data_IF_827262671907
#
_entry.id   IF_827262671907
#
_cell.length_a   1.000
_cell.length_b   1.000
_cell.length_c   1.000
_cell.angle_alpha   90.00
_cell.angle_beta   90.00
_cell.angle_gamma   90.00
#
_symmetry.space_group_name_H-M   'P 1'
#
loop_
_entity.id
_entity.type
_entity.pdbx_description
1 polymer ?
#
# COMPACT_ATOMS: atom_id res chain seq x y z
N UNK A 1 -9.14 24.84 11.66
CA UNK A 1 -8.70 24.84 10.37
C UNK A 1 -7.29 24.11 10.50
N UNK A 2 -6.92 23.18 11.22
CA UNK A 2 -5.53 22.96 11.30
C UNK A 2 -5.05 21.23 11.12
N UNK A 3 -6.39 20.88 11.40
CA UNK A 3 -6.11 19.07 11.06
C UNK A 3 -6.38 18.45 9.52
N UNK A 4 -6.25 19.62 8.98
CA UNK A 4 -6.68 18.88 7.31
C UNK A 4 -5.38 18.59 6.30
N UNK A 5 -4.58 19.49 7.27
CA UNK A 5 -3.00 19.53 6.48
C UNK A 5 -2.23 18.72 6.82
N UNK A 6 -2.63 17.91 8.05
CA UNK A 6 -1.88 16.99 8.87
C UNK A 6 -2.14 16.12 8.35
N UNK A 7 -3.22 15.63 7.91
CA UNK A 7 -3.53 14.08 7.29
C UNK A 7 -2.93 14.30 5.61
N UNK A 8 -3.20 15.09 4.95
CA UNK A 8 -1.99 15.14 3.63
C UNK A 8 -0.94 15.09 3.58
N UNK A 9 -0.44 15.22 4.80
CA UNK A 9 1.41 15.21 5.09
C UNK A 9 1.31 13.62 5.47
N UNK A 10 0.69 12.57 6.37
CA UNK A 10 1.02 11.54 7.05
C UNK A 10 0.49 10.78 5.46
N UNK A 11 -0.55 10.80 4.98
CA UNK A 11 -0.69 10.36 3.61
C UNK A 11 0.36 10.04 2.33
N UNK A 12 1.40 11.80 2.48
CA UNK A 12 2.93 11.50 2.18
C UNK A 12 3.54 10.67 2.47
N UNK A 13 4.14 10.29 3.92
CA UNK A 13 4.75 9.81 4.68
C UNK A 13 4.72 8.34 4.23
N UNK A 14 3.44 7.86 4.40
CA UNK A 14 2.20 6.72 4.31
C UNK A 14 2.98 5.82 3.25
N UNK A 15 3.01 6.76 2.09
CA UNK A 15 3.42 6.60 0.69
C UNK A 15 4.82 6.36 0.38
N UNK A 16 5.63 7.05 0.72
CA UNK A 16 7.00 7.02 0.82
C UNK A 16 7.56 5.81 1.60
N UNK A 17 6.44 5.57 2.58
CA UNK A 17 7.30 4.01 3.22
C UNK A 17 7.02 2.75 2.82
N UNK A 18 5.72 2.93 2.03
CA UNK A 18 5.14 1.72 1.43
C UNK A 18 6.14 1.43 -0.07
N UNK A 19 6.36 2.88 -0.54
CA UNK A 19 7.15 2.87 -1.70
C UNK A 19 8.93 2.26 -1.20
N UNK A 20 8.72 2.52 -0.14
CA UNK A 20 10.58 2.21 0.37
C UNK A 20 10.28 0.45 0.98
N UNK A 21 8.97 0.02 1.66
CA UNK A 21 8.95 -1.57 1.91
C UNK A 21 8.67 -2.45 0.74
N UNK A 22 8.18 -2.19 -0.41
CA UNK A 22 7.91 -2.13 -1.65
C UNK A 22 9.06 -2.47 -2.50
N UNK A 23 10.76 -1.23 -2.08
CA UNK A 23 11.45 -1.53 -3.29
C UNK A 23 12.91 -1.87 -2.33
N UNK A 24 12.63 -2.43 -1.08
CA UNK A 24 13.41 -3.39 -0.39
C UNK A 24 13.02 -4.99 -0.46
N UNK A 25 11.39 -5.21 -0.47
CA UNK A 25 11.17 -6.44 -0.71
C UNK A 25 11.19 -6.92 -2.71
N UNK A 26 10.90 -6.15 -3.34
CA UNK A 26 10.96 -6.28 -5.19
C UNK A 26 12.07 -5.85 -5.59
N UNK A 27 13.45 -4.99 -5.58
CA UNK A 27 14.47 -4.20 -5.69
C UNK A 27 13.93 -3.48 -6.88
N UNK A 28 12.73 -3.10 -6.58
CA UNK A 28 12.17 -2.21 -7.66
C UNK A 28 11.37 -1.22 -7.23
N UNK A 29 11.26 0.20 -8.41
CA UNK A 29 10.39 1.35 -7.98
C UNK A 29 9.29 0.71 -7.74
N UNK A 30 7.92 1.32 -6.86
CA UNK A 30 6.80 1.35 -6.78
C UNK A 30 5.90 1.82 -7.88
N UNK A 31 5.39 1.03 -9.22
CA UNK A 31 4.60 1.45 -10.60
C UNK A 31 3.84 2.78 -10.15
N UNK A 32 4.26 4.11 -10.92
CA UNK A 32 3.18 4.48 -11.05
C UNK A 32 2.03 5.03 -11.13
N UNK A 33 1.66 3.72 -11.59
CA UNK A 33 0.13 3.43 -11.97
C UNK A 33 -0.78 3.29 -10.25
N UNK A 34 0.14 2.97 -10.00
CA UNK A 34 -0.80 2.98 -8.16
C UNK A 34 -1.24 3.83 -7.55
N UNK A 35 -2.45 4.11 -7.29
CA UNK A 35 -2.99 5.31 -6.76
C UNK A 35 -2.72 5.11 -4.73
N UNK A 36 -2.75 6.52 -4.28
CA UNK A 36 -2.87 5.90 -2.78
C UNK A 36 -4.07 5.21 -2.26
N UNK A 37 -5.06 5.40 -2.79
CA UNK A 37 -6.13 4.12 -2.03
C UNK A 37 -5.38 2.69 -2.33
N UNK A 38 -4.94 2.14 -3.57
CA UNK A 38 -4.11 0.96 -3.37
C UNK A 38 -3.11 0.97 -2.95
N UNK A 39 -2.32 1.74 -2.49
CA UNK A 39 -1.12 1.56 -1.17
C UNK A 39 -1.30 1.51 -0.26
N UNK A 40 -2.49 2.56 -0.03
CA UNK A 40 -3.13 1.93 1.45
C UNK A 40 -4.18 0.91 1.41
N UNK A 41 -4.51 0.33 0.88
CA UNK A 41 -4.88 -1.24 0.81
C UNK A 41 -3.94 -2.20 0.94
N UNK A 42 -3.02 -2.31 0.34
CA UNK A 42 -1.20 -3.12 0.08
C UNK A 42 -0.88 -2.92 1.59
N UNK A 43 -1.25 -1.98 2.14
CA UNK A 43 -0.35 -1.79 3.78
C UNK A 43 -0.49 -3.15 4.62
N UNK A 44 -1.54 -3.41 4.30
CA UNK A 44 -2.26 -4.43 4.98
C UNK A 44 -1.99 -6.32 4.53
N UNK A 45 -1.55 -6.06 3.54
CA UNK A 45 -0.56 -7.38 3.14
C UNK A 45 0.41 -7.36 3.45
N UNK A 46 1.15 -8.60 3.88
CA UNK A 46 2.16 -9.72 4.30
C UNK A 46 3.55 -8.94 3.55
N UNK A 47 4.32 -8.96 3.88
CA UNK A 47 5.71 -8.82 3.37
C UNK A 47 5.96 -9.61 2.51
N UNK A 48 5.54 -11.23 2.68
CA UNK A 48 5.99 -11.83 1.22
C UNK A 48 4.98 -12.06 0.35
N UNK A 49 3.85 -11.60 0.16
CA UNK A 49 2.48 -11.13 -0.83
C UNK A 49 2.77 -10.09 -1.25
N UNK A 50 3.35 -8.90 -0.67
CA UNK A 50 3.12 -7.45 -1.33
C UNK A 50 3.57 -7.64 -2.81
N UNK A 51 4.77 -8.28 -3.22
CA UNK A 51 5.48 -8.02 -4.65
C UNK A 51 4.22 -8.55 -5.58
N UNK A 52 4.15 -9.78 -4.92
CA UNK A 52 2.84 -10.17 -5.98
C UNK A 52 1.47 -9.89 -6.06
N UNK A 53 1.35 -9.37 -4.92
CA UNK A 53 -0.29 -8.77 -5.22
C UNK A 53 -0.27 -7.18 -6.25
N UNK A 54 0.98 -6.43 -6.05
CA UNK A 54 1.49 -5.13 -6.59
C UNK A 54 1.40 -5.71 -8.19
N UNK A 55 1.97 -7.13 -8.18
CA UNK A 55 2.10 -7.17 -10.04
C UNK A 55 0.53 -7.52 -10.68
N UNK A 56 -0.30 -8.24 -9.65
CA UNK A 56 -1.67 -8.75 -9.72
C UNK A 56 -2.15 -7.16 -9.73
N UNK A 57 -2.47 -6.27 -9.14
CA UNK A 57 -2.89 -4.74 -9.18
C UNK A 57 -2.67 -3.91 -10.83
N UNK A 58 -1.29 -4.15 -11.05
CA UNK A 58 -1.25 -3.57 -12.22
C UNK A 58 -1.72 -4.26 -13.44
N UNK A 59 -1.65 -5.65 -13.06
CA UNK A 59 -1.64 -7.07 -14.73
C UNK A 59 -3.55 -6.29 -14.46
N UNK A 60 -4.17 -6.74 -13.46
CA UNK A 60 -5.83 -6.79 -13.43
C UNK A 60 -6.25 -5.42 -13.06
N UNK A 61 -5.70 -4.53 -13.07
CA UNK A 61 -6.15 -2.93 -12.41
C UNK A 61 -7.26 -3.66 -11.12
N UNK A 62 -6.64 -4.14 -10.37
CA UNK A 62 -7.83 -4.38 -8.67
C UNK A 62 -8.09 -3.36 -8.00
N UNK A 63 -9.20 -2.90 -8.24
CA UNK A 63 -9.64 -1.68 -6.97
C UNK A 63 -9.35 -1.99 -5.64
N UNK A 64 -9.05 -1.28 -5.08
CA UNK A 64 -9.17 -0.99 -3.68
C UNK A 64 -9.29 -2.33 -2.54
N UNK A 65 -10.64 -2.26 -2.55
CA UNK A 65 -11.15 -3.42 -2.35
C UNK A 65 -11.04 -4.14 -2.18
N UNK A 66 -10.73 -5.21 -4.15
CA UNK A 66 -10.64 -6.10 -4.73
C UNK A 66 -9.01 -6.61 -3.85
N UNK A 67 -8.04 -5.95 -3.69
CA UNK A 67 -6.86 -6.16 -2.80
C UNK A 67 -7.26 -6.23 -1.33
N UNK A 68 -7.81 -5.65 -0.74
CA UNK A 68 -8.16 -6.23 0.43
C UNK A 68 -8.48 -7.60 0.81
N UNK A 69 -9.57 -8.29 -0.76
CA UNK A 69 -10.15 -9.75 -0.71
C UNK A 69 -8.68 -10.53 -1.27
N UNK A 70 -8.11 -10.02 -2.11
CA UNK A 70 -6.98 -10.37 -2.19
C UNK A 70 -6.01 -10.82 -1.23
N UNK A 71 -5.67 -10.21 -0.11
CA UNK A 71 -5.04 -10.22 0.60
C UNK A 71 -5.21 -11.48 1.60
N UNK A 72 -4.01 -12.56 1.61
CA UNK A 72 -4.55 -14.13 2.60
C UNK A 72 -4.13 -13.86 4.23
N UNK A 73 -2.44 -12.77 4.03
CA UNK A 73 -1.74 -12.87 5.48
C UNK A 73 -2.05 -11.41 5.44
N UNK A 74 -3.37 -11.52 6.50
CA UNK A 74 -3.62 -9.97 6.87
C UNK A 74 -2.79 -9.20 7.98
N UNK A 75 -1.70 -8.17 7.79
CA UNK A 75 -1.17 -7.48 8.67
C UNK A 75 -1.53 -6.72 9.39
N UNK A 76 -2.34 -7.08 10.64
CA UNK A 76 -3.22 -5.84 11.11
C UNK A 76 -2.06 -4.85 11.73
N UNK A 77 -2.93 -3.56 11.09
CA UNK A 77 -2.12 -2.33 11.74
C UNK A 77 -2.14 -2.10 13.14
N UNK A 78 -1.18 -2.69 13.96
CA UNK A 78 -0.36 -2.64 15.44
C UNK A 78 -0.04 -0.87 15.72
N UNK A 79 -0.45 -0.09 15.14
CA UNK A 79 -0.18 1.19 15.25
C UNK A 79 -1.40 2.12 15.55
N UNK A 80 -2.46 1.56 15.58
CA UNK A 80 -3.78 2.30 16.05
C UNK A 80 -3.85 1.74 17.70
N UNK A 81 -3.76 2.54 18.74
CA UNK A 81 -4.09 2.49 19.95
C UNK A 81 -5.48 3.56 19.90
#
# INVERSE_FOLDING_TARGET
MARTFALKAQDRAIRAEEKFRYFLLAGKALPAELTLAHILALRFASDGELVVLVDKVISMQLSPDGIKKEIKSWRGDQHRV
#
